data_IF_995602806560
#
_entry.id   IF_995602806560
#
_cell.length_a   1.000
_cell.length_b   1.000
_cell.length_c   1.000
_cell.angle_alpha   90.00
_cell.angle_beta   90.00
_cell.angle_gamma   90.00
#
_symmetry.space_group_name_H-M   'P 1'
#
loop_
_entity.id
_entity.type
_entity.pdbx_description
1 polymer ?
#
# COMPACT_ATOMS: atom_id res chain seq x y z
N UNK A 1 -18.62 -19.35 -3.75
CA UNK A 1 -20.51 -19.61 -4.06
C UNK A 1 -20.29 -20.40 -5.12
N UNK A 2 -18.95 -20.28 -6.43
CA UNK A 2 -18.64 -21.40 -7.41
C UNK A 2 -18.19 -22.92 -6.57
N UNK A 3 -18.22 -22.92 -5.42
CA UNK A 3 -17.11 -23.62 -4.53
C UNK A 3 -18.50 -24.90 -4.14
N UNK A 4 -19.12 -24.26 -3.50
CA UNK A 4 -20.51 -24.83 -3.09
C UNK A 4 -21.65 -25.06 -3.86
N UNK A 5 -21.45 -24.29 -5.37
CA UNK A 5 -22.56 -24.49 -6.68
C UNK A 5 -22.04 -26.04 -7.20
N UNK A 6 -20.75 -26.28 -7.22
CA UNK A 6 -20.29 -27.44 -8.08
C UNK A 6 -19.47 -28.31 -7.01
N UNK A 7 -19.59 -28.20 -5.60
CA UNK A 7 -18.71 -29.02 -4.93
C UNK A 7 -17.46 -29.45 -5.49
N UNK A 8 -16.60 -28.43 -5.49
CA UNK A 8 -15.45 -28.07 -5.88
C UNK A 8 -14.88 -28.20 -4.30
N UNK A 9 -13.57 -28.74 -4.18
CA UNK A 9 -12.47 -28.70 -3.39
C UNK A 9 -11.12 -28.38 -3.64
N UNK A 10 -11.34 -26.86 -3.50
CA UNK A 10 -10.18 -25.79 -3.48
C UNK A 10 -9.61 -25.64 -2.52
N UNK A 11 -8.43 -25.41 -2.59
CA UNK A 11 -7.54 -24.97 -1.48
C UNK A 11 -7.36 -23.41 -1.45
N UNK A 12 -7.87 -22.40 -0.16
CA UNK A 12 -7.64 -20.71 -0.61
C UNK A 12 -6.67 -20.13 -1.12
N UNK A 13 -5.56 -20.42 -1.41
CA UNK A 13 -4.60 -20.18 -2.13
C UNK A 13 -5.13 -20.13 -3.58
N UNK A 14 -5.59 -21.26 -4.12
CA UNK A 14 -5.89 -21.48 -5.46
C UNK A 14 -7.09 -20.41 -6.34
N UNK A 15 -8.05 -19.88 -4.93
CA UNK A 15 -9.12 -19.12 -5.58
C UNK A 15 -8.48 -17.61 -4.82
N UNK A 16 -7.36 -17.38 -4.46
CA UNK A 16 -7.13 -16.30 -4.77
C UNK A 16 -6.05 -15.67 -5.96
N UNK A 17 -5.40 -17.02 -6.39
CA UNK A 17 -4.97 -16.83 -7.99
C UNK A 17 -5.67 -16.72 -9.03
N UNK A 18 -6.89 -17.77 -8.57
CA UNK A 18 -8.52 -17.52 -9.90
C UNK A 18 -8.53 -16.33 -9.93
N UNK A 19 -8.88 -15.34 -8.71
CA UNK A 19 -9.58 -14.02 -8.65
C UNK A 19 -8.20 -13.09 -9.42
N UNK A 20 -7.12 -13.52 -8.73
CA UNK A 20 -6.33 -12.23 -10.11
C UNK A 20 -6.46 -12.18 -11.13
N UNK A 21 -6.21 -13.78 -11.95
CA UNK A 21 -6.04 -14.10 -13.11
C UNK A 21 -6.84 -13.50 -13.71
N UNK A 22 -8.61 -13.73 -12.70
CA UNK A 22 -10.14 -12.97 -13.55
C UNK A 22 -9.92 -11.46 -13.84
N UNK A 23 -8.84 -11.15 -12.96
CA UNK A 23 -8.36 -9.45 -12.85
C UNK A 23 -7.49 -8.80 -14.40
N UNK A 24 -6.33 -9.74 -14.31
CA UNK A 24 -5.64 -9.66 -15.08
C UNK A 24 -6.03 -9.92 -16.70
N UNK A 25 -6.51 -11.39 -16.82
CA UNK A 25 -6.51 -12.11 -17.73
C UNK A 25 -8.33 -11.03 -18.91
N UNK A 26 -8.91 -11.49 -18.48
CA UNK A 26 -10.48 -11.39 -18.44
C UNK A 26 -10.63 -9.73 -17.97
N UNK A 27 -10.57 -8.87 -17.39
CA UNK A 27 -11.28 -7.78 -17.08
C UNK A 27 -9.91 -6.71 -17.46
N UNK A 28 -8.94 -7.57 -17.86
CA UNK A 28 -7.44 -6.90 -18.35
C UNK A 28 -6.79 -5.67 -17.62
N UNK A 29 -7.16 -5.29 -16.55
CA UNK A 29 -6.21 -4.68 -15.39
C UNK A 29 -4.96 -5.60 -14.64
N UNK A 30 -3.65 -4.98 -14.82
CA UNK A 30 -2.46 -5.60 -14.89
C UNK A 30 -2.17 -5.81 -12.95
N UNK A 31 -3.24 -5.94 -12.46
CA UNK A 31 -3.55 -5.74 -10.91
C UNK A 31 -1.93 -6.72 -9.76
N UNK A 32 -1.66 -6.52 -8.76
CA UNK A 32 -1.23 -7.04 -7.73
C UNK A 32 -2.33 -8.27 -7.27
N UNK A 33 -1.83 -9.14 -6.09
CA UNK A 33 -2.71 -9.91 -5.47
C UNK A 33 -3.35 -9.86 -4.34
N UNK A 34 -2.51 -8.56 -3.79
CA UNK A 34 -2.91 -7.46 -2.36
C UNK A 34 -4.32 -7.60 -1.96
N UNK A 35 -5.41 -7.49 -2.42
CA UNK A 35 -7.31 -7.65 -2.27
C UNK A 35 -7.35 -8.99 -2.25
N UNK A 36 -7.18 -9.59 -3.62
CA UNK A 36 -7.40 -11.33 -3.26
C UNK A 36 -7.02 -12.41 -2.28
N UNK A 37 -5.52 -11.85 -2.19
CA UNK A 37 -4.88 -12.00 -1.00
C UNK A 37 -5.22 -11.67 0.62
N UNK A 38 -5.90 -10.76 0.84
CA UNK A 38 -6.23 -10.07 1.94
C UNK A 38 -7.74 -10.79 2.23
N UNK A 39 -8.36 -10.52 1.17
CA UNK A 39 -9.79 -11.17 1.57
C UNK A 39 -10.24 -12.95 1.94
N UNK A 40 -8.98 -13.51 1.05
CA UNK A 40 -8.88 -15.12 1.11
C UNK A 40 -8.15 -15.76 2.01
N UNK A 41 -7.49 -15.01 2.83
CA UNK A 41 -6.16 -15.43 3.55
C UNK A 41 -6.13 -14.62 4.73
N UNK A 42 -6.87 -13.35 5.21
CA UNK A 42 -7.34 -12.57 5.93
C UNK A 42 -7.85 -13.42 7.64
N UNK A 43 -7.10 -13.28 8.84
CA UNK A 43 -7.40 -13.79 9.85
C UNK A 43 -8.02 -12.56 11.29
N UNK A 44 -8.69 -12.86 11.63
CA UNK A 44 -9.34 -12.24 12.84
C UNK A 44 -7.86 -11.57 13.68
N UNK A 45 -7.99 -10.09 13.92
CA UNK A 45 -6.47 -9.63 14.70
C UNK A 45 -5.91 -9.79 14.01
N UNK A 46 -5.64 -10.03 12.98
CA UNK A 46 -3.91 -10.33 12.03
C UNK A 46 -3.99 -9.51 11.04
N UNK A 47 -2.54 -9.42 10.81
CA UNK A 47 -1.84 -8.60 9.53
C UNK A 47 -1.19 -9.78 8.77
N UNK A 48 -1.84 -9.38 7.46
CA UNK A 48 -0.63 -10.62 6.74
C UNK A 48 0.06 -9.82 6.33
N UNK A 49 1.52 -10.33 6.34
CA UNK A 49 3.01 -10.14 5.74
C UNK A 49 2.86 -11.33 4.55
N UNK A 50 3.16 -10.91 3.62
CA UNK A 50 3.29 -11.80 1.85
C UNK A 50 4.47 -10.90 1.11
N UNK A 51 5.32 -11.87 1.06
CA UNK A 51 6.24 -12.29 0.27
C UNK A 51 5.62 -12.56 -1.07
N UNK A 52 5.69 -11.54 -1.84
CA UNK A 52 4.75 -11.34 -2.91
C UNK A 52 5.38 -12.26 -4.05
N UNK A 53 6.60 -12.82 -4.16
CA UNK A 53 7.26 -13.39 -4.91
C UNK A 53 6.82 -14.75 -5.16
N UNK A 54 7.51 -15.20 -3.76
CA UNK A 54 6.69 -16.76 -3.63
C UNK A 54 5.34 -17.45 -3.17
N UNK A 55 4.60 -16.64 -2.93
CA UNK A 55 3.86 -16.60 -1.75
C UNK A 55 3.36 -16.87 -0.82
N UNK A 56 4.50 -17.07 0.00
CA UNK A 56 4.71 -17.83 1.77
C UNK A 56 4.50 -16.36 2.34
N UNK A 57 3.85 -16.14 3.38
CA UNK A 57 2.87 -15.63 4.16
C UNK A 57 2.82 -15.94 6.52
N UNK A 58 2.91 -15.38 6.63
CA UNK A 58 3.05 -14.95 8.06
C UNK A 58 1.94 -14.32 8.35
N UNK A 59 1.02 -14.64 9.62
CA UNK A 59 0.15 -13.95 10.46
C UNK A 59 0.94 -12.98 11.35
N UNK A 60 0.91 -12.13 11.10
CA UNK A 60 1.15 -11.10 12.35
C UNK A 60 0.07 -10.80 13.25
N UNK A 61 0.52 -10.61 14.57
CA UNK A 61 -0.35 -10.05 15.42
C UNK A 61 -0.91 -8.82 15.65
N UNK A 62 -2.11 -8.33 15.11
CA UNK A 62 -2.50 -6.65 15.33
C UNK A 62 -3.42 -6.38 16.27
N UNK A 63 -2.57 -6.59 17.42
CA UNK A 63 -3.07 -5.65 18.90
C UNK A 63 -3.17 -4.26 18.64
N UNK A 64 -4.35 -3.52 18.12
CA UNK A 64 -4.04 -2.12 17.91
C UNK A 64 -4.57 -1.71 19.61
N UNK A 65 -4.55 -1.97 20.72
CA UNK A 65 -4.92 -1.90 22.26
C UNK A 65 -6.47 -0.75 21.74
N UNK A 66 -6.19 0.63 22.27
CA UNK A 66 -7.08 1.97 22.45
C UNK A 66 -7.47 2.61 21.06
N UNK A 67 -6.80 1.85 19.81
CA UNK A 67 -6.50 2.33 18.36
C UNK A 67 -7.45 1.59 17.66
N UNK A 68 -8.02 2.14 16.60
CA UNK A 68 -9.14 1.78 15.52
C UNK A 68 -7.70 2.28 13.66
N UNK A 69 -9.15 1.18 13.43
CA UNK A 69 -8.42 2.05 11.85
C UNK A 69 -9.40 2.74 10.98
N UNK A 70 -8.93 3.70 11.11
CA UNK A 70 -10.04 4.74 10.04
C UNK A 70 -9.35 4.93 8.49
N UNK A 71 -10.87 3.90 7.82
CA UNK A 71 -10.79 4.12 6.48
C UNK A 71 -11.51 5.89 5.82
N UNK A 72 -10.65 6.44 5.17
CA UNK A 72 -10.63 7.78 4.68
C UNK A 72 -10.97 8.10 2.91
N UNK A 73 -12.27 7.52 2.60
CA UNK A 73 -12.19 7.74 1.19
C UNK A 73 -12.66 9.11 0.37
N UNK A 74 -11.19 9.19 -0.35
CA UNK A 74 -11.62 10.49 -1.11
C UNK A 74 -12.33 11.26 -2.15
N UNK A 75 -13.31 9.87 -2.15
CA UNK A 75 -14.48 10.23 -3.12
C UNK A 75 -14.78 10.46 -4.53
N UNK A 76 -12.86 10.86 -4.85
CA UNK A 76 -12.33 10.99 -6.09
C UNK A 76 -12.70 10.08 -7.29
N UNK A 77 -13.89 10.35 -8.43
CA UNK A 77 -13.97 9.82 -9.41
C UNK A 77 -12.57 8.72 -10.29
N UNK A 78 -12.36 7.66 -9.92
CA UNK A 78 -11.00 7.34 -10.97
C UNK A 78 -11.39 7.16 -12.26
N UNK A 79 -10.78 8.04 -13.47
CA UNK A 79 -10.72 8.18 -14.82
C UNK A 79 -9.77 7.44 -15.39
N UNK A 80 -8.63 7.51 -14.88
CA UNK A 80 -7.58 7.23 -15.77
C UNK A 80 -6.40 6.26 -14.72
N UNK A 81 -6.80 5.96 -13.42
CA UNK A 81 -6.00 5.33 -12.62
C UNK A 81 -5.41 3.76 -12.83
N UNK A 82 -6.42 3.40 -14.03
CA UNK A 82 -5.04 1.86 -14.39
C UNK A 82 -4.03 2.37 -15.32
N UNK A 83 -4.27 3.07 -16.28
CA UNK A 83 -3.22 3.39 -17.52
C UNK A 83 -1.76 4.02 -16.52
N UNK A 84 -2.05 4.86 -15.29
CA UNK A 84 -1.25 5.43 -14.82
C UNK A 84 -0.80 3.94 -13.56
N UNK A 85 -1.45 3.62 -12.99
CA UNK A 85 -0.85 1.99 -12.35
C UNK A 85 -0.03 1.04 -13.06
N UNK A 86 -0.46 1.03 -15.14
CA UNK A 86 0.19 0.08 -15.61
C UNK A 86 1.75 0.90 -15.21
N UNK A 87 1.85 2.30 -16.19
CA UNK A 87 2.57 2.76 -16.38
C UNK A 87 4.13 3.03 -15.32
N UNK A 88 3.38 3.11 -13.84
CA UNK A 88 4.62 2.88 -12.65
C UNK A 88 5.10 1.80 -12.74
N UNK A 89 4.07 0.77 -12.73
CA UNK A 89 4.81 -0.78 -13.50
C UNK A 89 5.88 -1.04 -14.30
N UNK A 90 5.49 -0.78 -15.40
CA UNK A 90 6.73 -0.53 -16.49
C UNK A 90 7.62 0.34 -15.80
N UNK A 91 7.57 1.70 -15.65
CA UNK A 91 8.52 2.23 -14.99
C UNK A 91 9.95 1.53 -13.92
N UNK A 92 8.85 1.05 -13.51
CA UNK A 92 9.98 -0.66 -11.88
C UNK A 92 10.23 -1.59 -13.12
N UNK A 93 10.06 -2.08 -13.53
CA UNK A 93 10.45 -3.04 -14.78
C UNK A 93 10.98 -3.11 -15.49
N UNK A 94 11.17 -1.68 -16.41
CA UNK A 94 12.38 -1.21 -17.18
C UNK A 94 13.75 -1.05 -15.90
N UNK A 95 13.43 -0.21 -14.78
CA UNK A 95 14.56 -0.23 -13.94
C UNK A 95 15.08 -1.42 -13.28
N UNK A 96 14.69 -2.42 -13.37
CA UNK A 96 14.94 -3.89 -13.02
C UNK A 96 15.94 -4.51 -14.35
N UNK A 97 14.94 -4.16 -15.69
CA UNK A 97 15.99 -4.35 -16.63
C UNK A 97 17.78 -3.82 -16.74
N UNK A 98 17.42 -2.75 -16.71
CA UNK A 98 18.94 -2.08 -16.50
C UNK A 98 19.73 -2.49 -15.24
N UNK A 99 19.49 -2.47 -14.18
CA UNK A 99 19.95 -3.02 -13.14
C UNK A 99 20.69 -4.26 -13.49
N UNK A 100 19.94 -5.06 -14.02
CA UNK A 100 20.18 -6.89 -14.44
C UNK A 100 21.85 -6.57 -15.10
N UNK A 101 22.24 -5.35 -15.99
CA UNK A 101 22.95 -5.23 -16.69
C UNK A 101 24.28 -5.77 -15.36
N UNK A 102 24.47 -5.20 -14.17
CA UNK A 102 25.39 -5.85 -13.72
C UNK A 102 24.89 -7.04 -12.33
N UNK A 103 23.54 -6.80 -12.16
CA UNK A 103 23.07 -7.41 -11.04
C UNK A 103 22.16 -8.35 -11.21
N UNK A 104 22.74 -9.61 -10.48
CA UNK A 104 21.33 -10.57 -10.45
C UNK A 104 20.51 -11.04 -9.76
N UNK A 105 19.38 -9.67 -10.14
CA UNK A 105 18.06 -9.63 -9.60
C UNK A 105 16.62 -9.72 -10.33
N UNK A 106 16.04 -10.90 -9.72
CA UNK A 106 14.89 -10.42 -10.54
C UNK A 106 13.70 -9.74 -10.57
N UNK A 107 13.40 -8.92 -9.16
CA UNK A 107 12.70 -7.96 -8.35
C UNK A 107 13.47 -6.80 -7.75
N UNK A 108 13.03 -5.78 -7.51
CA UNK A 108 13.09 -4.72 -6.57
C UNK A 108 13.40 -4.98 -5.02
N UNK A 109 12.48 -5.86 -4.75
CA UNK A 109 12.53 -6.38 -3.80
C UNK A 109 13.84 -7.24 -3.04
N UNK A 110 14.42 -7.68 -3.50
CA UNK A 110 15.91 -8.50 -3.27
C UNK A 110 16.78 -7.15 -3.13
N UNK A 111 16.75 -6.26 -3.19
CA UNK A 111 17.89 -5.52 -3.00
C UNK A 111 17.65 -4.36 -2.02
N UNK A 112 18.57 -4.38 -1.29
CA UNK A 112 19.04 -3.34 -0.19
C UNK A 112 18.93 -1.89 -0.45
N UNK A 113 18.68 -1.00 0.45
CA UNK A 113 18.90 0.28 -0.10
C UNK A 113 21.00 0.68 -0.52
N UNK A 114 21.71 0.09 0.07
CA UNK A 114 23.18 0.31 -0.30
C UNK A 114 23.41 -0.20 -1.29
N UNK A 115 22.75 -1.47 -1.99
CA UNK A 115 23.58 -1.86 -3.19
C UNK A 115 22.96 -1.32 -4.38
N UNK A 116 21.54 -0.84 -3.36
CA UNK A 116 20.42 -0.07 -4.96
C UNK A 116 21.67 1.52 -5.22
N UNK A 117 21.61 1.81 -3.85
CA UNK A 117 22.22 3.17 -4.37
C UNK A 117 24.07 2.87 -4.95
N UNK A 118 24.50 1.99 -4.79
CA UNK A 118 25.88 1.65 -5.33
C UNK A 118 25.70 1.54 -7.14
N UNK A 119 24.43 0.64 -7.58
CA UNK A 119 24.19 0.50 -8.67
C UNK A 119 22.71 1.37 -9.38
N UNK A 120 22.68 2.22 -8.92
CA UNK A 120 21.20 3.30 -9.42
C UNK A 120 22.03 4.00 -10.51
N UNK A 121 23.39 4.18 -10.61
CA UNK A 121 23.76 5.16 -11.80
C UNK A 121 23.41 4.12 -13.19
N UNK A 122 22.84 2.57 -13.14
CA UNK A 122 22.47 1.74 -14.10
C UNK A 122 21.38 2.64 -15.02
N UNK A 123 20.38 3.02 -14.01
CA UNK A 123 18.89 3.33 -14.57
C UNK A 123 19.14 4.72 -14.64
N UNK A 124 18.57 4.93 -16.18
CA UNK A 124 19.01 6.02 -17.63
C UNK A 124 17.85 6.86 -17.34
N UNK A 125 16.66 7.09 -16.29
CA UNK A 125 15.78 8.13 -15.88
C UNK A 125 15.84 8.22 -14.42
N UNK A 126 15.68 10.04 -13.96
CA UNK A 126 15.46 9.99 -12.79
C UNK A 126 14.25 9.63 -12.56
N UNK A 127 13.12 9.69 -12.81
CA UNK A 127 12.00 9.07 -12.33
C UNK A 127 11.85 7.66 -11.74
N UNK A 128 12.55 6.72 -12.86
CA UNK A 128 12.61 5.59 -12.69
C UNK A 128 13.73 5.36 -11.62
N UNK A 129 14.36 6.11 -11.28
CA UNK A 129 15.51 5.88 -9.71
C UNK A 129 14.76 6.10 -8.89
N UNK A 130 13.78 7.45 -8.38
CA UNK A 130 12.27 7.60 -7.68
C UNK A 130 11.66 6.16 -7.51
N UNK A 131 11.37 5.44 -8.69
CA UNK A 131 10.12 4.60 -8.65
C UNK A 131 11.08 3.58 -8.08
N UNK A 132 11.90 3.02 -8.48
CA UNK A 132 12.93 2.01 -8.03
C UNK A 132 13.36 2.32 -6.81
N UNK A 133 13.52 3.49 -6.01
CA UNK A 133 13.92 3.86 -4.74
C UNK A 133 12.81 3.22 -3.87
N UNK A 134 11.53 4.00 -4.50
CA UNK A 134 10.00 3.89 -3.55
C UNK A 134 10.17 1.94 -3.15
N UNK A 135 10.26 1.45 -4.46
CA UNK A 135 10.21 -0.18 -4.38
C UNK A 135 11.01 -0.83 -2.99
N UNK A 136 12.32 -0.44 -3.18
CA UNK A 136 13.52 -0.73 -2.57
C UNK A 136 13.30 -0.57 -0.96
N UNK A 137 12.69 0.83 -0.16
CA UNK A 137 12.83 1.28 0.52
C UNK A 137 11.36 0.72 1.23
N UNK A 138 10.49 0.86 0.42
CA UNK A 138 8.74 0.35 0.80
C UNK A 138 8.68 -1.28 0.97
N UNK A 139 9.70 -2.39 0.65
CA UNK A 139 9.81 -3.33 1.07
C UNK A 139 10.98 -3.10 2.40
N UNK A 140 11.99 -2.58 2.65
CA UNK A 140 12.57 -2.69 4.10
C UNK A 140 12.05 -2.32 4.91
N UNK A 141 10.62 -0.86 4.79
CA UNK A 141 9.82 -0.40 5.25
C UNK A 141 8.85 -1.52 6.11
N UNK A 142 8.42 -2.07 5.11
CA UNK A 142 7.41 -3.70 5.21
C UNK A 142 7.79 -4.61 6.50
N UNK A 143 8.91 -4.72 6.25
CA UNK A 143 9.98 -5.50 7.08
C UNK A 143 9.84 -5.20 8.92
N UNK A 144 10.46 -3.79 8.62
CA UNK A 144 10.33 -2.72 9.64
C UNK A 144 9.33 -2.93 10.55
N UNK A 145 8.00 -2.87 9.76
CA UNK A 145 6.53 -2.57 10.23
C UNK A 145 6.14 -4.11 10.87
N UNK A 146 6.40 -5.40 10.64
CA UNK A 146 6.14 -7.08 10.82
C UNK A 146 6.53 -6.78 12.00
N UNK A 147 7.88 -6.41 12.63
CA UNK A 147 8.86 -6.14 13.54
C UNK A 147 8.01 -5.17 14.86
N UNK A 148 7.93 -3.95 14.03
CA UNK A 148 7.02 -2.86 15.31
C UNK A 148 5.81 -3.49 15.27
N UNK A 149 4.64 -4.57 14.80
CA UNK A 149 3.40 -4.93 15.52
C UNK A 149 3.85 -6.19 16.14
N UNK A 150 5.10 -7.31 16.02
CA UNK A 150 5.13 -8.12 17.20
C UNK A 150 5.55 -7.91 18.10
N UNK A 151 6.25 -6.69 18.22
CA UNK A 151 7.08 -5.98 19.29
C UNK A 151 5.52 -5.30 20.28
N UNK A 152 4.59 -4.84 19.26
CA UNK A 152 3.34 -4.12 19.77
C UNK A 152 3.59 -2.57 20.07
N UNK A 153 5.00 -2.37 18.70
CA UNK A 153 4.97 -0.88 18.71
C UNK A 153 4.46 -0.02 18.18
N UNK A 154 2.95 0.72 18.68
CA UNK A 154 2.40 1.07 17.34
C UNK A 154 2.85 2.45 17.02
N UNK A 155 3.23 3.08 17.85
CA UNK A 155 3.59 4.39 17.15
C UNK A 155 4.88 4.72 16.33
N UNK A 156 6.08 3.55 16.21
CA UNK A 156 6.78 3.19 15.03
C UNK A 156 6.21 2.34 14.11
N UNK A 157 5.00 1.50 14.30
CA UNK A 157 4.39 1.16 12.74
C UNK A 157 3.48 2.35 12.66
N UNK A 158 3.06 3.72 13.57
CA UNK A 158 2.53 4.67 12.51
C UNK A 158 3.61 5.44 12.51
N UNK A 159 4.67 5.31 12.27
CA UNK A 159 5.62 6.33 11.87
C UNK A 159 6.26 5.80 10.50
N UNK A 160 6.21 4.26 10.72
CA UNK A 160 6.49 3.79 9.15
C UNK A 160 5.01 4.13 8.44
N UNK A 161 4.26 4.06 8.18
CA UNK A 161 3.04 4.65 8.37
C UNK A 161 3.10 6.05 6.87
N UNK A 162 3.85 6.62 8.22
CA UNK A 162 3.78 8.07 7.55
C UNK A 162 4.90 8.27 6.45
N UNK A 163 6.09 7.46 6.50
CA UNK A 163 7.23 7.28 6.22
C UNK A 163 6.89 6.93 4.54
N UNK A 164 5.56 5.56 4.62
CA UNK A 164 5.54 5.67 3.54
C UNK A 164 4.76 5.78 2.36
N UNK A 165 3.42 6.57 3.05
CA UNK A 165 2.77 7.77 2.45
C UNK A 165 3.97 8.78 1.71
N UNK A 166 4.46 9.84 2.69
CA UNK A 166 5.83 10.48 1.66
C UNK A 166 6.39 9.79 0.64
N UNK A 167 6.79 8.97 0.56
CA UNK A 167 7.59 8.11 -0.50
C UNK A 167 6.48 7.97 -1.60
N UNK A 168 5.34 7.27 -1.43
CA UNK A 168 4.59 6.87 -2.23
C UNK A 168 4.16 8.52 -2.81
N UNK A 169 4.33 9.64 -2.13
CA UNK A 169 3.56 11.29 -2.22
C UNK A 169 4.91 11.56 -3.99
N UNK A 170 6.38 11.87 -3.29
CA UNK A 170 7.64 12.27 -3.68
C UNK A 170 8.23 11.59 -4.88
N UNK A 171 8.62 10.09 -4.22
CA UNK A 171 9.38 9.02 -5.14
C UNK A 171 8.34 8.43 -6.26
N UNK A 172 7.27 7.21 -5.51
CA UNK A 172 6.52 6.98 -6.43
C UNK A 172 5.61 7.65 -7.49
N UNK A 173 4.92 9.12 -6.76
CA UNK A 173 3.90 9.78 -7.52
C UNK A 173 2.76 9.29 -7.75
N UNK A 174 2.01 8.70 -6.75
CA UNK A 174 0.76 8.01 -6.90
C UNK A 174 -0.56 8.86 -5.59
N UNK A 175 -0.56 9.34 -5.33
CA UNK A 175 -1.06 10.18 -4.49
C UNK A 175 -1.74 11.27 -4.72
N UNK A 176 -1.29 12.40 -4.71
CA UNK A 176 -2.35 13.05 -5.49
C UNK A 176 -3.09 14.35 -4.20
N UNK A 177 -3.95 15.55 -4.50
CA UNK A 177 -4.02 16.65 -3.97
C UNK A 177 -4.54 15.88 -2.87
N UNK A 178 -5.71 14.62 -2.86
CA UNK A 178 -6.81 14.38 -1.82
C UNK A 178 -6.42 13.18 -1.53
N UNK A 179 -5.51 12.61 -1.22
CA UNK A 179 -4.84 11.60 -1.02
C UNK A 179 -4.23 12.37 0.35
N UNK A 180 -3.37 13.07 -0.52
CA UNK A 180 -1.99 13.74 0.68
C UNK A 180 -2.92 14.99 1.51
N UNK A 181 -4.05 15.48 1.42
CA UNK A 181 -4.88 16.47 2.08
C UNK A 181 -5.61 15.24 3.12
N UNK A 182 -6.13 14.09 3.01
CA UNK A 182 -6.10 13.18 4.16
C UNK A 182 -5.22 12.96 4.99
N UNK A 183 -4.09 12.50 4.41
CA UNK A 183 -2.64 11.88 5.15
C UNK A 183 -2.60 13.08 5.86
N UNK A 184 -2.04 14.20 5.52
CA UNK A 184 -1.20 15.25 5.99
C UNK A 184 -2.28 16.13 7.38
N UNK A 185 -3.45 15.81 6.90
CA UNK A 185 -4.66 16.42 7.65
C UNK A 185 -4.71 15.62 9.00
N UNK A 186 -4.82 14.13 8.60
CA UNK A 186 -4.66 13.09 9.70
C UNK A 186 -3.46 13.21 10.70
N UNK A 187 -2.15 13.22 10.27
CA UNK A 187 -0.93 13.79 11.08
C UNK A 187 -0.99 14.61 12.18
N UNK A 188 -1.78 15.93 11.62
CA UNK A 188 -2.16 16.98 12.90
C UNK A 188 -2.93 16.79 13.81
N UNK A 189 -3.81 15.93 14.02
CA UNK A 189 -4.65 15.35 14.66
C UNK A 189 -4.33 14.95 16.27
N UNK A 190 -4.38 14.99 17.07
CA UNK A 190 -4.07 14.68 18.14
C UNK A 190 -5.30 13.16 18.40
N UNK A 191 -4.10 12.42 19.01
CA UNK A 191 -4.28 10.83 19.25
C UNK A 191 -3.99 9.90 17.58
N UNK A 192 -3.80 10.26 16.55
CA UNK A 192 -3.12 9.71 15.13
C UNK A 192 -1.80 9.10 15.68
N UNK A 193 -1.48 8.04 15.41
CA UNK A 193 -0.03 7.49 15.14
C UNK A 193 0.50 7.40 13.87
N UNK A 194 -0.39 7.67 12.85
CA UNK A 194 0.24 7.50 11.26
C UNK A 194 -1.18 7.45 10.64
N UNK A 195 -0.79 8.18 9.07
CA UNK A 195 -2.29 7.89 7.93
C UNK A 195 -0.94 7.70 6.67
N UNK A 196 -1.85 6.99 6.11
CA UNK A 196 -0.87 6.56 4.42
C UNK A 196 -2.03 6.52 3.38
N UNK A 197 -2.35 6.38 2.11
CA UNK A 197 -3.16 6.08 1.39
C UNK A 197 -2.67 4.25 1.60
N UNK A 198 -3.86 4.18 1.05
CA UNK A 198 -3.92 2.62 0.79
C UNK A 198 -4.56 1.84 -0.73
N UNK A 199 -4.22 1.01 -1.40
CA UNK A 199 -4.32 0.68 -2.64
C UNK A 199 -3.71 1.17 -3.82
N UNK A 200 -4.25 1.21 -5.12
CA UNK A 200 -3.28 1.66 -6.13
C UNK A 200 -3.28 3.21 -6.38
N UNK A 201 -3.92 3.90 -5.65
CA UNK A 201 -3.56 5.69 -5.46
C UNK A 201 -4.57 5.68 -6.41
N UNK A 202 -4.26 7.47 -6.87
CA UNK A 202 -4.73 8.27 -7.79
C UNK A 202 -5.93 8.53 -7.76
N UNK A 203 -6.32 8.41 -6.28
CA UNK A 203 -7.88 8.24 -5.62
C UNK A 203 -7.77 7.36 -4.36
N UNK A 204 -8.99 7.00 -4.04
CA UNK A 204 -9.93 5.69 -3.37
C UNK A 204 -9.37 6.17 -2.21
N UNK A 205 -8.62 5.48 -1.22
CA UNK A 205 -8.44 5.48 0.35
C UNK A 205 -7.52 5.71 0.97
N UNK A 206 -7.31 6.27 1.77
CA UNK A 206 -6.56 6.49 2.78
C UNK A 206 -7.02 5.59 4.25
N UNK A 207 -5.98 5.52 5.09
CA UNK A 207 -6.02 4.86 6.05
C UNK A 207 -5.34 5.52 7.53
N UNK A 208 -6.19 5.90 8.24
CA UNK A 208 -5.36 6.45 9.87
C UNK A 208 -5.05 5.08 10.88
N UNK A 209 -4.41 5.62 11.59
CA UNK A 209 -4.47 4.39 13.19
C UNK A 209 -4.94 5.65 14.27
N UNK A 210 -5.85 5.71 14.66
CA UNK A 210 -6.61 6.54 14.96
C UNK A 210 -7.29 6.14 16.86
N UNK A 211 -7.02 6.99 17.77
CA UNK A 211 -7.36 5.97 19.27
C UNK A 211 -8.72 6.37 19.11
N UNK A 212 -9.75 5.14 19.38
CA UNK A 212 -11.03 5.19 19.37
C UNK A 212 -11.52 6.70 20.31
N UNK A 213 -11.12 7.18 21.26
CA UNK A 213 -11.90 8.35 22.06
C UNK A 213 -11.64 9.36 21.05
N UNK A 214 -10.77 9.46 20.14
CA UNK A 214 -10.94 10.52 18.92
C UNK A 214 -11.47 10.70 17.85
N UNK A 215 -12.18 9.30 17.52
CA UNK A 215 -12.52 9.60 15.91
C UNK A 215 -13.41 10.50 15.35
N UNK A 216 -14.58 10.86 16.50
CA UNK A 216 -15.66 11.60 15.82
C UNK A 216 -14.93 13.17 15.18
N UNK A 217 -14.05 13.58 16.65
CA UNK A 217 -12.84 14.69 16.44
C UNK A 217 -12.24 14.78 15.00
N UNK A 218 -11.58 13.53 14.88
CA UNK A 218 -10.88 13.16 13.62
C UNK A 218 -11.79 13.26 12.93
N UNK A 219 -12.82 12.61 12.36
CA UNK A 219 -13.56 12.71 11.20
C UNK A 219 -14.05 14.36 11.01
N UNK A 220 -14.43 15.22 12.06
CA UNK A 220 -14.63 16.46 11.43
C UNK A 220 -13.99 17.26 11.47
N UNK A 221 -12.50 17.34 11.84
CA UNK A 221 -11.43 18.13 11.48
C UNK A 221 -11.44 17.71 10.09
N UNK A 222 -10.54 16.23 9.46
CA UNK A 222 -10.25 16.00 8.54
C UNK A 222 -11.53 16.28 7.62
N UNK A 223 -12.74 16.17 7.62
CA UNK A 223 -13.89 16.27 6.52
C UNK A 223 -13.72 17.66 6.75
N UNK A 224 -13.87 18.16 7.29
CA UNK A 224 -13.85 20.07 6.98
C UNK A 224 -12.63 20.20 6.12
N UNK A 225 -11.73 20.46 6.37
CA UNK A 225 -9.76 20.59 5.91
C UNK A 225 -9.83 20.15 4.47
N UNK A 226 -10.33 18.88 4.51
CA UNK A 226 -11.22 18.14 2.84
C UNK A 226 -11.64 19.09 2.36
N UNK A 227 -12.84 19.24 2.65
CA UNK A 227 -13.54 20.02 1.85
C UNK A 227 -13.66 21.41 1.59
N UNK A 228 -12.81 22.10 2.72
CA UNK A 228 -11.82 23.78 2.47
C UNK A 228 -10.81 23.43 1.18
N UNK A 229 -9.90 22.11 1.02
CA UNK A 229 -8.97 22.18 0.24
C UNK A 229 -9.39 21.50 -1.38
N UNK A 230 -10.18 20.29 -1.10
CA UNK A 230 -10.68 19.84 -2.03
C UNK A 230 -12.22 19.97 -2.94
N UNK A 231 -12.52 20.53 -2.45
CA UNK A 231 -14.17 21.53 -2.62
C UNK A 231 -15.41 20.37 -2.81
N UNK A 232 -15.11 18.99 -1.86
CA UNK A 232 -16.73 18.03 -1.83
C UNK A 232 -15.84 17.28 -0.49
N UNK A 233 -16.70 16.49 0.39
CA UNK A 233 -16.57 16.31 1.41
C UNK A 233 -15.93 14.45 0.91
N UNK A 234 -15.02 13.89 2.10
CA UNK A 234 -14.54 12.85 2.04
C UNK A 234 -15.95 11.94 2.70
N UNK A 235 -15.48 10.50 2.24
CA UNK A 235 -16.44 9.85 3.55
C UNK A 235 -15.25 8.63 4.24
N UNK A 236 -16.30 8.36 5.28
CA UNK A 236 -15.17 7.69 6.61
C UNK A 236 -15.69 6.41 7.17
#
# INVERSE_FOLDING_TARGET
IAEKLFDLKLERLDLVKIGKQTENDFIGVNSGIMDQFAIGMGAEQRAIYLDTNTLEYDLVPLDLKDNVVVIMNTNKRRELADSKYNERRAECETAVSELQEKLDIQTLGELDLWTFDAYSYLIKDENRIKRARHAVLENQRTLQARKALESGDLEGFGRLMNASHVSLEHDYEVTGLELDTLAHTAWEQEGVLGARMTGAGFGGCAIALVNKDKVEDFKKAVGQRYEEVVGYAPSF
#
